data_IF_811648980735
#
_entry.id   IF_811648980735
#
_cell.length_a   1.000
_cell.length_b   1.000
_cell.length_c   1.000
_cell.angle_alpha   90.00
_cell.angle_beta   90.00
_cell.angle_gamma   90.00
#
_symmetry.space_group_name_H-M   'P 1'
#
loop_
_entity.id
_entity.type
_entity.pdbx_description
1 polymer ?
#
# COMPACT_ATOMS: atom_id res chain seq x y z
N UNK A 1 -17.54 17.85 16.29
CA UNK A 1 -16.57 17.19 15.03
C UNK A 1 -16.81 18.73 14.21
N UNK A 2 -15.65 19.17 14.31
CA UNK A 2 -15.66 20.83 13.22
C UNK A 2 -14.17 20.08 13.00
N UNK A 3 -14.01 19.38 11.99
CA UNK A 3 -12.75 18.77 11.44
C UNK A 3 -13.10 20.40 10.40
N UNK A 4 -11.59 21.28 10.83
CA UNK A 4 -11.34 22.18 10.04
C UNK A 4 -9.70 21.97 9.70
N UNK A 5 -8.89 20.75 8.87
CA UNK A 5 -7.79 20.50 8.86
C UNK A 5 -7.73 21.27 8.24
N UNK A 6 -6.27 21.95 8.05
CA UNK A 6 -5.42 23.32 7.30
C UNK A 6 -5.72 22.99 5.70
N UNK A 7 -7.06 22.87 5.01
CA UNK A 7 -7.12 22.23 3.41
C UNK A 7 -6.84 23.50 2.38
N UNK A 8 -6.57 24.60 3.09
CA UNK A 8 -6.10 26.28 2.76
C UNK A 8 -4.86 26.61 2.08
N UNK A 9 -3.53 25.99 3.03
CA UNK A 9 -2.16 26.31 2.56
C UNK A 9 -1.44 24.78 1.48
N UNK A 10 -1.91 23.83 1.40
CA UNK A 10 -1.29 22.94 0.17
C UNK A 10 -1.42 23.26 -1.11
N UNK A 11 -1.73 24.32 -1.34
CA UNK A 11 -2.04 24.63 -3.10
C UNK A 11 -1.26 25.30 -3.73
N UNK A 12 0.08 25.36 -3.16
CA UNK A 12 1.04 26.53 -3.22
C UNK A 12 2.44 25.73 -3.77
N UNK A 13 2.57 24.90 -3.58
CA UNK A 13 3.39 23.85 -3.95
C UNK A 13 4.13 23.54 -5.79
N UNK A 14 2.66 23.71 -5.93
CA UNK A 14 2.47 23.16 -7.47
C UNK A 14 3.10 24.59 -8.44
N UNK A 15 2.84 25.51 -7.93
CA UNK A 15 3.99 26.66 -8.55
C UNK A 15 5.36 26.92 -8.86
N UNK A 16 6.39 26.54 -8.20
CA UNK A 16 7.49 26.64 -8.07
C UNK A 16 8.38 26.30 -8.91
N UNK A 17 7.84 25.32 -9.89
CA UNK A 17 8.64 24.64 -10.25
C UNK A 17 8.44 24.84 -12.22
N UNK A 18 8.45 25.84 -12.53
CA UNK A 18 7.89 26.10 -14.19
C UNK A 18 8.73 27.45 -14.17
N UNK A 19 9.94 27.16 -14.43
CA UNK A 19 11.36 27.88 -15.33
C UNK A 19 12.28 27.01 -15.50
N UNK A 20 12.54 26.51 -16.60
CA UNK A 20 13.75 26.81 -17.63
C UNK A 20 13.12 25.76 -18.66
N UNK A 21 12.62 26.73 -19.64
CA UNK A 21 12.49 26.33 -20.75
C UNK A 21 13.99 26.96 -21.44
N UNK A 22 14.70 26.02 -21.66
CA UNK A 22 16.02 25.83 -22.40
C UNK A 22 15.95 25.09 -23.68
N UNK A 23 15.97 25.51 -24.98
CA UNK A 23 15.56 24.70 -26.52
C UNK A 23 16.20 23.57 -26.61
N UNK A 24 15.23 22.21 -26.77
CA UNK A 24 16.03 21.18 -27.57
C UNK A 24 16.52 21.30 -28.68
N UNK A 25 17.90 20.96 -28.70
CA UNK A 25 18.72 20.74 -30.38
C UNK A 25 18.14 19.17 -30.10
N UNK A 26 18.01 18.64 -31.89
CA UNK A 26 18.13 17.57 -31.83
C UNK A 26 19.60 17.18 -32.23
N UNK A 27 19.88 16.33 -30.99
CA UNK A 27 21.18 15.41 -31.60
C UNK A 27 20.59 13.98 -32.08
N UNK A 28 21.02 13.39 -32.83
CA UNK A 28 20.81 11.89 -33.28
C UNK A 28 21.42 11.38 -31.82
N UNK A 29 20.30 9.97 -31.91
CA UNK A 29 20.27 9.40 -30.91
C UNK A 29 22.40 8.36 -30.67
N UNK A 30 22.86 8.88 -29.71
CA UNK A 30 23.93 7.75 -29.26
C UNK A 30 23.40 7.16 -28.39
N UNK A 31 23.56 5.81 -28.30
CA UNK A 31 23.56 5.48 -27.00
C UNK A 31 23.88 5.46 -25.49
N UNK A 32 22.94 6.31 -25.03
CA UNK A 32 23.54 6.68 -23.60
C UNK A 32 23.37 5.67 -22.75
N UNK A 33 24.71 5.50 -22.11
CA UNK A 33 25.26 4.39 -21.60
C UNK A 33 23.97 4.13 -20.70
N UNK A 34 23.36 3.29 -20.22
CA UNK A 34 22.37 2.93 -19.08
C UNK A 34 23.02 3.00 -17.79
N UNK A 35 22.40 4.01 -16.47
CA UNK A 35 22.97 3.58 -15.50
C UNK A 35 22.91 2.04 -15.04
N UNK A 36 23.81 1.44 -14.75
CA UNK A 36 23.95 0.59 -14.14
C UNK A 36 23.86 0.12 -12.86
N UNK A 37 22.54 0.09 -11.96
CA UNK A 37 22.29 -0.44 -11.09
C UNK A 37 22.71 -2.14 -11.55
N UNK A 38 23.42 -2.41 -10.42
CA UNK A 38 24.18 -3.56 -10.43
C UNK A 38 22.92 -5.01 -10.45
N UNK A 39 22.54 -5.67 -11.59
CA UNK A 39 21.30 -6.01 -12.15
C UNK A 39 21.89 -7.88 -12.03
N UNK A 40 22.44 -8.03 -10.65
CA UNK A 40 22.19 -9.67 -9.78
C UNK A 40 20.64 -9.63 -9.88
N UNK A 41 20.34 -10.00 -11.12
CA UNK A 41 18.49 -10.62 -11.37
C UNK A 41 18.50 -12.03 -10.75
N UNK A 42 18.12 -11.86 -9.38
CA UNK A 42 17.64 -13.28 -8.76
C UNK A 42 15.98 -13.27 -8.91
N UNK A 43 15.91 -14.42 -9.09
CA UNK A 43 13.97 -14.53 -9.38
C UNK A 43 13.96 -14.78 -8.15
N UNK A 44 13.95 -13.67 -7.01
CA UNK A 44 13.27 -13.86 -6.09
C UNK A 44 11.84 -13.78 -6.09
N UNK A 45 10.96 -14.73 -5.72
CA UNK A 45 9.66 -14.60 -5.00
C UNK A 45 9.95 -13.72 -3.35
N UNK A 46 9.69 -12.30 -3.24
CA UNK A 46 9.60 -11.34 -2.88
C UNK A 46 8.40 -12.22 -1.78
N UNK A 47 9.34 -13.02 -0.80
CA UNK A 47 8.64 -13.03 0.55
C UNK A 47 8.38 -11.82 1.54
N UNK A 48 7.07 -11.60 1.68
CA UNK A 48 6.82 -10.49 2.48
C UNK A 48 7.54 -11.35 4.03
N UNK A 49 8.29 -10.37 4.83
CA UNK A 49 8.77 -9.93 6.02
C UNK A 49 8.12 -9.39 7.30
N UNK A 50 6.96 -9.76 7.19
CA UNK A 50 5.98 -9.26 7.95
C UNK A 50 6.12 -10.01 9.22
N UNK A 51 6.55 -9.14 10.41
CA UNK A 51 7.00 -9.09 12.03
C UNK A 51 5.55 -9.06 12.30
N UNK A 52 5.09 -10.40 12.90
CA UNK A 52 3.83 -10.61 13.00
C UNK A 52 3.40 -10.56 14.85
N UNK A 53 2.89 -9.64 15.60
CA UNK A 53 2.78 -9.60 16.85
C UNK A 53 1.33 -10.45 17.05
N UNK A 54 1.35 -11.63 17.70
CA UNK A 54 0.25 -12.12 17.90
C UNK A 54 0.16 -12.13 19.45
N UNK A 55 -1.45 -11.64 20.02
CA UNK A 55 -1.64 -12.10 21.23
C UNK A 55 -0.61 -12.78 22.38
N UNK A 56 0.21 -12.17 23.23
CA UNK A 56 1.02 -12.66 24.34
C UNK A 56 0.55 -12.38 26.06
N UNK A 57 0.53 -13.34 26.81
CA UNK A 57 0.34 -13.12 28.04
C UNK A 57 1.44 -11.94 28.90
N UNK A 58 0.43 -11.17 29.48
CA UNK A 58 1.57 -9.66 30.00
C UNK A 58 2.08 -10.76 30.88
N UNK A 59 4.07 -9.93 30.99
CA UNK A 59 5.28 -10.76 31.73
C UNK A 59 5.01 -10.83 33.07
N UNK A 60 5.32 -11.65 33.88
CA UNK A 60 5.32 -11.55 35.03
C UNK A 60 3.87 -11.84 35.81
N UNK A 61 2.53 -11.77 35.15
CA UNK A 61 1.75 -11.69 35.83
C UNK A 61 1.07 -13.09 36.08
N UNK A 62 0.11 -13.76 37.40
CA UNK A 62 0.02 -14.57 37.55
C UNK A 62 -1.53 -14.68 37.40
N UNK A 63 -1.99 -15.40 36.38
CA UNK A 63 -3.30 -15.39 36.22
C UNK A 63 -4.73 -16.30 36.86
N UNK A 64 -4.53 -16.20 37.91
CA UNK A 64 -4.88 -17.20 39.40
C UNK A 64 -5.20 -15.78 40.14
N UNK A 65 -4.37 -14.67 40.29
CA UNK A 65 -4.94 -13.90 41.34
C UNK A 65 -6.48 -13.02 40.86
N UNK A 66 -6.90 -13.18 41.89
CA UNK A 66 -8.71 -12.78 41.36
C UNK A 66 -8.34 -11.31 41.64
N UNK A 67 -7.44 -10.82 41.55
CA UNK A 67 -7.56 -9.08 41.06
C UNK A 67 -8.05 -8.54 39.92
N UNK A 68 -7.78 -9.88 38.86
CA UNK A 68 -7.76 -9.91 37.29
C UNK A 68 -9.17 -10.03 36.92
N UNK A 69 -9.94 -10.23 38.11
CA UNK A 69 -11.70 -10.34 37.78
C UNK A 69 -12.50 -9.07 37.61
N UNK A 70 -11.41 -8.41 38.57
CA UNK A 70 -12.08 -6.93 38.90
C UNK A 70 -12.12 -5.84 37.97
N UNK A 71 -12.98 -5.40 37.06
CA UNK A 71 -13.08 -4.72 36.20
C UNK A 71 -12.43 -3.14 36.15
N UNK A 72 -11.52 -2.81 35.53
CA UNK A 72 -10.45 -1.76 35.40
C UNK A 72 -10.48 -0.74 34.54
N UNK A 73 -9.97 0.42 34.89
CA UNK A 73 -10.25 1.72 33.79
C UNK A 73 -8.93 1.85 32.98
N UNK A 74 -7.97 1.08 33.34
CA UNK A 74 -6.67 1.14 32.78
C UNK A 74 -6.26 -0.22 32.43
N UNK A 75 -5.86 -0.87 31.20
CA UNK A 75 -6.07 -2.37 30.45
C UNK A 75 -4.59 -2.16 29.74
N UNK A 76 -3.31 -3.09 29.94
CA UNK A 76 -2.67 -3.15 29.01
C UNK A 76 -2.51 -4.71 28.44
N UNK A 77 -2.36 -4.84 27.13
CA UNK A 77 -2.47 -6.01 26.38
C UNK A 77 -1.11 -5.94 25.71
N UNK A 78 -1.03 -7.29 25.55
CA UNK A 78 0.64 -7.80 25.26
C UNK A 78 0.62 -9.00 24.09
N UNK A 79 1.71 -8.61 23.00
CA UNK A 79 1.64 -9.24 21.81
C UNK A 79 3.19 -9.27 21.66
N UNK A 80 3.92 -10.80 20.94
CA UNK A 80 4.80 -11.09 21.10
C UNK A 80 4.88 -11.71 19.70
N UNK A 81 6.49 -10.99 19.25
CA UNK A 81 6.85 -11.22 17.68
C UNK A 81 6.67 -12.54 17.49
N UNK A 82 6.60 -12.93 16.19
CA UNK A 82 6.65 -14.82 15.35
C UNK A 82 8.23 -15.13 14.72
N UNK A 83 8.84 -14.03 14.90
CA UNK A 83 10.39 -13.83 14.23
C UNK A 83 11.47 -13.63 15.40
N UNK A 84 11.32 -12.85 16.06
CA UNK A 84 12.08 -12.24 17.38
C UNK A 84 11.20 -12.89 19.04
N UNK A 85 11.63 -13.51 19.03
CA UNK A 85 11.30 -13.86 20.85
C UNK A 85 11.54 -12.98 21.95
N UNK A 86 12.45 -12.09 21.73
CA UNK A 86 13.00 -10.82 22.55
C UNK A 86 11.75 -9.73 22.61
N UNK A 87 11.04 -9.78 20.95
CA UNK A 87 10.08 -8.19 20.98
C UNK A 87 8.77 -9.25 20.96
N UNK A 88 8.50 -7.77 21.71
CA UNK A 88 6.77 -7.45 21.83
C UNK A 88 6.51 -5.98 21.60
N UNK A 89 4.83 -6.31 21.40
CA UNK A 89 4.35 -4.81 21.70
C UNK A 89 3.35 -4.96 22.59
N UNK A 90 3.45 -3.79 23.05
CA UNK A 90 2.91 -3.53 24.64
C UNK A 90 2.00 -2.13 24.38
N UNK A 91 0.13 -1.96 24.58
CA UNK A 91 -0.91 -1.84 24.26
C UNK A 91 -1.49 -1.18 25.34
N UNK A 92 -1.84 -0.10 25.73
CA UNK A 92 -2.37 0.76 27.27
C UNK A 92 -3.31 0.99 26.03
N UNK A 93 -4.19 0.92 27.48
CA UNK A 93 -5.58 1.33 26.87
C UNK A 93 -5.88 2.13 28.39
N UNK A 94 -6.38 3.47 28.08
CA UNK A 94 -7.76 4.18 29.18
C UNK A 94 -9.18 4.00 28.41
N UNK A 95 -9.74 3.36 29.33
CA UNK A 95 -11.21 2.61 28.64
C UNK A 95 -12.69 3.69 29.65
N UNK A 96 -13.41 3.88 28.71
CA UNK A 96 -14.49 4.64 28.58
C UNK A 96 -15.36 4.18 29.75
N UNK A 97 -15.30 2.81 29.51
CA UNK A 97 -16.14 1.61 30.64
C UNK A 97 -15.33 0.68 31.40
N UNK A 98 -15.55 -0.15 32.44
CA UNK A 98 -15.15 -0.43 33.60
C UNK A 98 -14.66 -2.17 32.54
N UNK A 99 -13.61 -2.64 32.21
CA UNK A 99 -12.96 -3.35 31.09
C UNK A 99 -12.53 -4.69 32.22
N UNK A 100 -12.48 -5.97 31.77
CA UNK A 100 -12.02 -7.31 31.77
C UNK A 100 -11.31 -8.19 30.97
N UNK A 101 -10.08 -8.27 31.28
CA UNK A 101 -9.46 -8.98 29.63
C UNK A 101 -9.98 -10.51 30.57
N UNK A 102 -10.36 -11.34 29.77
CA UNK A 102 -10.86 -12.28 29.75
C UNK A 102 -9.48 -13.78 29.50
N UNK A 103 -8.75 -12.94 28.81
CA UNK A 103 -7.57 -14.37 28.84
C UNK A 103 -6.52 -14.19 30.17
N UNK A 104 -6.50 -12.87 31.12
CA UNK A 104 -5.80 -13.41 32.56
C UNK A 104 -6.53 -13.63 33.64
N UNK A 105 -7.65 -14.53 33.13
CA UNK A 105 -8.34 -14.89 34.58
C UNK A 105 -8.21 -16.85 34.13
N UNK A 106 -7.51 -17.06 34.82
CA UNK A 106 -7.30 -18.38 34.52
C UNK A 106 -7.93 -19.72 34.59
N UNK A 107 -9.19 -19.36 35.26
CA UNK A 107 -10.75 -19.97 35.93
C UNK A 107 -11.52 -19.79 34.76
N UNK A 108 -10.93 -18.62 33.54
CA UNK A 108 -12.07 -18.95 32.64
C UNK A 108 -11.79 -20.21 31.25
N UNK A 109 -12.35 -21.05 30.97
CA UNK A 109 -11.70 -22.41 30.71
C UNK A 109 -12.47 -22.05 29.16
N UNK A 110 -13.39 -21.50 29.30
CA UNK A 110 -14.31 -21.52 27.68
C UNK A 110 -14.52 -19.77 27.34
N UNK A 111 -14.92 -19.43 26.55
CA UNK A 111 -15.36 -17.66 25.71
C UNK A 111 -15.90 -18.35 24.53
N UNK A 112 -17.39 -18.89 24.73
CA UNK A 112 -17.94 -18.73 23.17
C UNK A 112 -18.82 -17.05 22.95
N UNK A 113 -18.56 -16.89 21.73
CA UNK A 113 -19.05 -15.16 21.42
C UNK A 113 -20.27 -15.55 19.90
N UNK A 114 -20.88 -14.99 20.03
CA UNK A 114 -21.84 -14.74 19.17
C UNK A 114 -21.61 -12.99 18.87
N UNK A 115 -22.37 -12.94 17.74
CA UNK A 115 -22.34 -11.73 17.26
C UNK A 115 -23.41 -10.38 18.09
N UNK A 116 -24.25 -11.23 19.22
CA UNK A 116 -25.18 -10.55 20.44
C UNK A 116 -24.86 -10.87 22.14
N UNK A 117 -23.63 -11.65 21.97
CA UNK A 117 -23.21 -12.36 23.69
C UNK A 117 -22.09 -12.81 23.54
N UNK A 118 -21.23 -12.58 24.56
CA UNK A 118 -20.49 -13.54 25.51
C UNK A 118 -20.41 -14.02 26.61
N UNK A 119 -20.10 -15.52 26.38
CA UNK A 119 -20.62 -16.18 26.85
C UNK A 119 -19.10 -17.21 28.23
N UNK A 120 -19.19 -16.95 29.16
CA UNK A 120 -18.06 -17.46 29.99
C UNK A 120 -18.09 -18.38 30.85
N UNK A 121 -17.53 -19.78 30.52
CA UNK A 121 -17.37 -21.06 31.59
C UNK A 121 -16.40 -20.81 33.01
N UNK A 122 -16.67 -21.04 33.74
CA UNK A 122 -15.61 -20.90 34.97
C UNK A 122 -15.61 -22.07 35.43
N UNK A 123 -14.13 -22.52 36.27
CA UNK A 123 -13.56 -24.21 36.91
C UNK A 123 -13.69 -23.81 38.31
N UNK A 124 -14.05 -22.53 38.90
CA UNK A 124 -13.99 -22.04 40.05
C UNK A 124 -14.85 -21.38 40.64
N UNK A 125 -15.86 -21.87 41.96
CA UNK A 125 -17.00 -21.34 42.36
C UNK A 125 -16.53 -20.06 42.89
N UNK A 126 -15.57 -20.02 44.09
CA UNK A 126 -14.81 -18.84 44.49
C UNK A 126 -14.54 -17.59 43.83
N UNK A 127 -14.02 -17.87 42.51
CA UNK A 127 -13.63 -17.00 41.42
C UNK A 127 -14.81 -16.06 40.80
N UNK A 128 -16.19 -17.26 40.58
CA UNK A 128 -16.98 -17.38 40.11
C UNK A 128 -18.19 -16.38 40.91
N UNK A 129 -18.11 -16.76 42.18
CA UNK A 129 -18.79 -16.20 43.15
C UNK A 129 -18.01 -14.22 43.51
N UNK A 130 -16.67 -13.93 43.00
CA UNK A 130 -16.25 -12.99 42.80
C UNK A 130 -16.56 -12.24 42.06
N UNK A 131 -16.52 -12.92 40.65
CA UNK A 131 -16.86 -12.37 39.46
C UNK A 131 -18.43 -11.46 39.96
N UNK A 132 -19.17 -12.35 40.24
CA UNK A 132 -20.83 -11.96 39.97
C UNK A 132 -21.34 -10.65 41.28
N UNK A 133 -20.12 -10.74 41.86
CA UNK A 133 -19.75 -9.51 43.27
C UNK A 133 -19.26 -8.40 42.42
N UNK A 134 -18.52 -8.23 41.68
CA UNK A 134 -17.66 -7.52 41.27
C UNK A 134 -17.87 -7.02 39.74
N UNK A 135 -18.68 -7.73 38.84
CA UNK A 135 -19.30 -7.01 37.49
C UNK A 135 -20.47 -6.41 37.50
N UNK A 136 -20.84 -5.50 36.67
CA UNK A 136 -22.38 -4.75 36.81
C UNK A 136 -23.21 -5.34 36.09
N UNK A 137 -23.57 -6.46 36.52
CA UNK A 137 -25.10 -6.77 36.16
C UNK A 137 -25.98 -6.52 35.60
N UNK A 138 -26.40 -4.91 35.26
CA UNK A 138 -27.27 -4.00 34.98
C UNK A 138 -26.06 -2.60 34.55
N UNK A 139 -25.30 -2.95 33.69
CA UNK A 139 -24.63 -1.92 33.29
C UNK A 139 -23.24 -2.31 31.99
N UNK A 140 -22.76 -1.05 31.50
CA UNK A 140 -22.51 -1.04 30.64
C UNK A 140 -20.57 -1.65 30.78
N UNK A 141 -20.25 -2.28 30.22
CA UNK A 141 -18.77 -3.23 30.67
C UNK A 141 -17.89 -3.44 29.02
N UNK A 142 -16.56 -4.03 29.07
CA UNK A 142 -16.38 -4.34 28.25
C UNK A 142 -15.25 -5.36 28.32
N UNK A 143 -15.82 -6.54 27.78
CA UNK A 143 -14.61 -7.34 27.61
C UNK A 143 -13.42 -8.13 26.84
N UNK A 144 -12.46 -8.23 26.66
CA UNK A 144 -11.63 -8.21 25.79
C UNK A 144 -10.99 -10.16 25.69
N UNK A 145 -10.72 -9.77 24.67
CA UNK A 145 -10.52 -11.71 24.16
C UNK A 145 -9.59 -12.09 22.50
N UNK A 146 -8.84 -12.69 23.23
CA UNK A 146 -8.30 -13.53 21.89
C UNK A 146 -8.66 -14.86 22.00
N UNK A 147 -10.01 -15.52 21.58
CA UNK A 147 -10.24 -16.83 21.77
C UNK A 147 -9.76 -17.47 20.92
N UNK A 148 -8.54 -17.61 20.03
CA UNK A 148 -8.26 -17.93 19.21
C UNK A 148 -8.75 -18.29 17.25
N UNK A 149 -9.34 -17.63 17.12
CA UNK A 149 -10.53 -17.68 16.00
C UNK A 149 -12.22 -17.94 16.48
N UNK A 150 -12.17 -18.29 17.24
CA UNK A 150 -13.78 -18.49 18.02
C UNK A 150 -14.58 -17.43 18.02
N UNK A 151 -14.11 -16.37 18.59
CA UNK A 151 -14.58 -15.27 19.17
C UNK A 151 -14.15 -13.60 17.63
N UNK A 152 -13.14 -13.93 16.98
CA UNK A 152 -12.33 -13.14 15.99
C UNK A 152 -11.66 -14.16 14.72
N UNK A 153 -10.81 -13.17 14.14
CA UNK A 153 -9.43 -13.83 13.27
C UNK A 153 -8.81 -14.02 14.83
N UNK A 154 -7.68 -15.74 14.09
CA UNK A 154 -6.95 -16.16 15.28
C UNK A 154 -6.47 -15.38 16.28
N UNK A 155 -5.52 -14.01 15.90
CA UNK A 155 -4.67 -13.40 16.11
C UNK A 155 -4.86 -12.13 16.73
N UNK A 156 -5.81 -12.24 16.48
CA UNK A 156 -6.91 -10.59 16.90
C UNK A 156 -7.55 -10.28 18.01
N UNK A 157 -7.38 -9.32 19.49
CA UNK A 157 -8.38 -9.15 20.71
C UNK A 157 -9.24 -8.24 20.12
N UNK A 158 -10.38 -8.95 20.49
CA UNK A 158 -11.49 -7.50 20.25
C UNK A 158 -12.34 -7.71 21.04
N UNK A 159 -13.11 -6.32 21.35
CA UNK A 159 -13.44 -5.56 22.06
C UNK A 159 -15.02 -5.92 22.06
N UNK A 160 -15.91 -6.36 23.36
CA UNK A 160 -17.15 -6.56 23.27
C UNK A 160 -17.76 -5.55 24.13
N UNK A 161 -18.75 -4.70 23.77
CA UNK A 161 -19.17 -3.81 24.75
C UNK A 161 -20.86 -4.76 25.23
N UNK A 162 -20.71 -4.86 26.46
CA UNK A 162 -22.17 -5.17 27.19
C UNK A 162 -23.03 -4.57 27.38
N UNK A 163 -24.16 -5.00 27.61
CA UNK A 163 -25.02 -3.62 28.16
C UNK A 163 -25.88 -4.55 29.46
N UNK A 164 -25.92 -5.83 29.44
CA UNK A 164 -26.30 -7.08 30.38
C UNK A 164 -25.40 -8.11 30.80
N UNK A 165 -25.22 -7.94 32.12
CA UNK A 165 -24.96 -9.92 32.41
C UNK A 165 -25.73 -10.44 33.19
N UNK A 166 -25.77 -12.04 32.92
CA UNK A 166 -26.55 -13.09 33.77
C UNK A 166 -25.81 -13.66 33.85
N UNK A 167 -25.62 -14.88 35.16
CA UNK A 167 -25.01 -15.55 35.81
C UNK A 167 -25.81 -16.80 36.08
N UNK A 168 -25.35 -18.11 36.18
CA UNK A 168 -25.88 -19.13 36.70
C UNK A 168 -24.63 -20.10 37.41
N UNK A 169 -24.95 -19.88 38.39
CA UNK A 169 -24.56 -20.34 39.88
C UNK A 169 -24.45 -22.17 39.57
N UNK A 170 -25.16 -22.65 39.19
CA UNK A 170 -24.83 -24.19 38.83
C UNK A 170 -24.20 -24.69 37.95
N UNK A 171 -24.09 -24.18 36.42
CA UNK A 171 -23.17 -24.37 35.55
C UNK A 171 -21.86 -23.74 35.51
N UNK A 172 -21.79 -22.77 36.40
CA UNK A 172 -20.66 -21.63 36.61
C UNK A 172 -20.53 -20.51 35.11
N UNK A 173 -21.10 -20.86 34.61
CA UNK A 173 -21.74 -19.33 33.37
C UNK A 173 -21.78 -17.75 33.46
N UNK A 174 -21.12 -17.56 33.11
CA UNK A 174 -21.57 -15.59 33.15
C UNK A 174 -21.83 -15.43 31.68
N UNK A 175 -23.10 -14.72 31.10
CA UNK A 175 -23.68 -14.68 30.30
C UNK A 175 -23.39 -13.22 29.78
N UNK A 176 -22.80 -12.51 29.05
CA UNK A 176 -23.03 -10.83 28.71
C UNK A 176 -23.80 -10.51 27.20
N UNK A 177 -24.58 -10.08 27.47
CA UNK A 177 -25.10 -9.51 25.99
C UNK A 177 -24.41 -8.37 25.77
N UNK A 178 -24.13 -8.51 24.44
CA UNK A 178 -22.64 -7.79 24.52
C UNK A 178 -22.52 -7.83 22.69
N UNK A 179 -22.68 -6.82 22.11
CA UNK A 179 -22.04 -6.42 20.92
C UNK A 179 -20.42 -6.09 20.59
N UNK A 180 -19.52 -6.84 19.35
CA UNK A 180 -18.30 -6.27 18.79
C UNK A 180 -18.44 -4.89 19.12
N UNK A 181 -17.58 -4.18 19.16
CA UNK A 181 -17.37 -2.76 19.29
C UNK A 181 -15.64 -2.64 19.12
N UNK A 182 -15.38 -1.29 18.13
CA UNK A 182 -14.35 -0.55 18.17
C UNK A 182 -13.37 -0.03 19.36
N UNK A 183 -12.10 -0.40 19.70
CA UNK A 183 -11.01 0.60 20.78
C UNK A 183 -11.79 2.50 20.46
N UNK A 184 -12.17 2.57 18.99
CA UNK A 184 -12.26 4.18 19.18
C UNK A 184 -13.66 4.23 20.39
N UNK A 185 -14.43 3.38 20.15
CA UNK A 185 -15.55 3.21 21.26
C UNK A 185 -15.81 2.95 22.36
N UNK A 186 -14.47 2.15 22.57
CA UNK A 186 -14.43 1.68 24.06
C UNK A 186 -12.88 2.13 24.78
N UNK A 187 -11.99 2.63 24.19
CA UNK A 187 -10.99 3.67 24.73
C UNK A 187 -11.16 4.79 24.59
N UNK A 188 -11.05 5.85 26.11
CA UNK A 188 -11.16 7.08 26.04
C UNK A 188 -9.30 7.36 25.41
N UNK A 189 -8.89 6.90 25.59
CA UNK A 189 -6.46 6.72 25.37
C UNK A 189 -6.03 5.64 24.58
N UNK A 190 -5.35 5.40 24.01
CA UNK A 190 -4.38 4.13 23.58
C UNK A 190 -2.78 4.91 23.54
N UNK A 191 -2.03 3.57 24.02
CA UNK A 191 -0.74 4.44 23.76
C UNK A 191 -0.06 2.85 23.28
N UNK A 192 1.03 2.97 22.56
CA UNK A 192 1.85 1.73 22.06
C UNK A 192 2.98 1.75 21.91
N UNK A 193 3.63 0.78 23.04
CA UNK A 193 4.78 0.57 23.18
C UNK A 193 5.13 -0.55 22.57
N UNK A 194 7.11 0.15 22.11
CA UNK A 194 7.65 -1.56 21.53
C UNK A 194 8.95 -1.47 22.65
N UNK A 195 8.86 -3.06 22.32
CA UNK A 195 10.18 -3.55 23.50
C UNK A 195 11.05 -4.70 22.17
N UNK A 196 12.38 -4.65 22.64
CA UNK A 196 13.40 -5.47 22.07
C UNK A 196 13.17 -5.47 20.60
N UNK A 197 12.37 -4.35 19.84
CA UNK A 197 12.16 -4.42 18.33
C UNK A 197 13.70 -4.61 18.20
N UNK A 198 14.60 -5.24 17.00
CA UNK A 198 16.12 -5.18 16.28
C UNK A 198 16.24 -3.45 16.35
N UNK A 199 17.14 -3.20 17.03
CA UNK A 199 17.65 -1.60 16.85
C UNK A 199 18.24 -1.13 15.71
N UNK A 200 17.59 -1.46 14.54
CA UNK A 200 17.88 -0.79 13.35
C UNK A 200 16.17 -0.54 13.12
N UNK A 201 15.22 -0.57 14.05
CA UNK A 201 13.85 -0.08 14.24
C UNK A 201 13.15 0.46 15.39
N UNK A 202 13.52 1.62 15.42
CA UNK A 202 12.90 2.61 16.38
C UNK A 202 13.56 2.83 17.80
N UNK A 203 14.00 3.37 17.99
CA UNK A 203 14.54 4.20 19.55
C UNK A 203 13.40 4.90 20.55
N UNK A 204 13.69 4.65 21.89
CA UNK A 204 12.98 4.33 23.28
C UNK A 204 12.74 5.81 23.88
N UNK A 205 11.06 5.64 24.42
CA UNK A 205 10.61 6.03 25.36
C UNK A 205 9.78 7.37 25.73
N UNK A 206 8.73 7.46 26.38
CA UNK A 206 8.06 7.80 27.38
C UNK A 206 7.17 9.71 26.95
N UNK A 207 5.57 9.47 27.33
CA UNK A 207 4.84 10.84 26.89
C UNK A 207 4.79 10.97 25.38
N UNK A 208 5.76 11.00 25.24
CA UNK A 208 5.76 11.44 23.55
C UNK A 208 5.94 10.21 22.40
N UNK A 209 5.34 9.45 21.76
CA UNK A 209 5.67 8.70 21.00
C UNK A 209 6.65 9.08 19.95
N UNK A 210 7.68 9.13 19.86
CA UNK A 210 8.72 9.66 18.48
C UNK A 210 9.36 7.82 18.14
N UNK A 211 8.90 7.89 17.05
CA UNK A 211 9.98 7.06 15.55
C UNK A 211 10.21 7.71 14.88
N UNK A 212 11.87 7.27 14.91
CA UNK A 212 12.98 7.67 13.74
C UNK A 212 13.35 6.59 13.36
N UNK A 213 12.34 5.82 12.53
CA UNK A 213 12.77 4.31 11.58
C UNK A 213 13.65 4.65 10.08
N UNK A 214 14.93 4.65 9.88
CA UNK A 214 15.27 4.78 8.77
C UNK A 214 15.35 3.29 8.22
N UNK A 215 14.66 2.93 6.70
CA UNK A 215 14.71 1.56 6.07
C UNK A 215 15.16 1.81 4.94
N UNK A 216 15.91 0.91 4.32
CA UNK A 216 15.84 1.07 3.07
C UNK A 216 15.80 -0.36 2.39
N UNK A 217 15.29 -0.52 1.28
CA UNK A 217 14.93 -1.71 0.60
C UNK A 217 15.73 -1.44 -0.78
N UNK A 218 16.30 -2.96 -1.30
CA UNK A 218 16.48 -2.97 -2.27
C UNK A 218 16.06 -4.82 -2.82
N UNK A 219 14.84 -3.63 -3.36
CA UNK A 219 13.82 -5.21 -4.53
C UNK A 219 13.88 -5.34 -6.26
N UNK A 220 14.27 -6.25 -6.31
CA UNK A 220 13.90 -6.41 -7.34
C UNK A 220 13.24 -7.97 -7.90
N UNK A 221 12.18 -6.84 -8.79
CA UNK A 221 10.70 -7.78 -9.24
C UNK A 221 10.86 -8.29 -10.55
N UNK A 222 10.81 -9.21 -11.16
CA UNK A 222 10.39 -9.83 -12.71
C UNK A 222 9.16 -10.93 -12.53
N UNK A 223 8.30 -10.66 -13.61
CA UNK A 223 7.51 -11.54 -14.19
C UNK A 223 8.15 -12.60 -14.74
N UNK A 224 8.04 -13.86 -15.07
CA UNK A 224 8.00 -15.09 -15.92
C UNK A 224 7.84 -14.44 -17.31
N UNK A 225 9.09 -15.11 -18.08
CA UNK A 225 8.55 -13.88 -19.38
C UNK A 225 6.96 -14.81 -20.37
N UNK A 226 6.57 -14.21 -20.62
CA UNK A 226 5.50 -14.45 -21.68
C UNK A 226 4.57 -14.64 -20.65
N UNK A 227 4.39 -13.87 -19.72
CA UNK A 227 3.06 -13.93 -18.32
C UNK A 227 2.06 -13.17 -19.36
N UNK A 228 0.78 -14.02 -19.20
CA UNK A 228 -0.11 -13.67 -20.01
C UNK A 228 -1.00 -12.73 -18.49
N UNK A 229 -1.16 -11.41 -18.78
CA UNK A 229 -1.73 -10.09 -18.14
C UNK A 229 -3.06 -10.27 -18.14
N UNK A 230 -3.92 -10.30 -19.29
CA UNK A 230 -5.13 -10.67 -19.72
C UNK A 230 -5.54 -10.82 -20.63
N UNK A 231 -6.48 -11.98 -20.63
CA UNK A 231 -7.11 -12.62 -21.81
C UNK A 231 -8.78 -13.00 -22.28
N UNK A 232 -9.32 -12.28 -22.83
CA UNK A 232 -10.18 -12.46 -23.67
C UNK A 232 -10.64 -13.21 -25.37
N UNK A 233 -10.34 -14.98 -25.16
CA UNK A 233 -10.23 -15.14 -25.72
C UNK A 233 -11.55 -15.59 -26.87
N UNK A 234 -11.98 -15.55 -27.95
CA UNK A 234 -10.22 -15.52 -29.03
C UNK A 234 -10.06 -13.70 -29.17
N UNK A 235 -10.77 -13.31 -28.45
CA UNK A 235 -10.69 -11.44 -29.35
C UNK A 235 -9.21 -10.84 -28.56
N UNK A 236 -8.91 -11.16 -27.46
CA UNK A 236 -7.65 -10.68 -27.13
C UNK A 236 -6.24 -11.58 -26.02
N UNK A 237 -5.48 -11.45 -26.21
CA UNK A 237 -4.20 -11.78 -25.39
C UNK A 237 -3.59 -10.67 -24.76
N UNK A 238 -2.94 -10.71 -24.43
CA UNK A 238 -2.09 -9.62 -23.89
C UNK A 238 -0.90 -10.25 -23.04
N UNK A 239 0.23 -10.36 -23.53
CA UNK A 239 1.51 -10.97 -22.36
C UNK A 239 2.85 -9.83 -22.06
N UNK A 240 2.78 -10.11 -21.15
CA UNK A 240 4.28 -9.57 -20.44
C UNK A 240 5.41 -10.18 -21.05
N UNK A 241 6.32 -10.06 -22.09
CA UNK A 241 7.06 -10.88 -22.78
C UNK A 241 8.21 -10.40 -21.99
N UNK A 242 8.40 -9.30 -21.24
CA UNK A 242 9.55 -8.93 -20.56
C UNK A 242 8.53 -7.62 -19.39
N UNK A 243 9.24 -8.11 -18.49
CA UNK A 243 8.55 -7.23 -17.15
C UNK A 243 9.73 -7.13 -16.19
N UNK A 244 10.30 -6.10 -15.47
CA UNK A 244 11.17 -6.27 -14.75
C UNK A 244 11.07 -4.76 -13.99
N UNK A 245 11.36 -4.89 -12.51
CA UNK A 245 11.57 -3.55 -12.31
C UNK A 245 12.49 -3.74 -10.71
N UNK A 246 13.59 -2.96 -10.48
CA UNK A 246 14.47 -2.65 -9.58
C UNK A 246 14.70 -1.45 -8.68
N UNK A 247 14.70 -1.15 -7.80
CA UNK A 247 14.47 -0.06 -6.48
C UNK A 247 15.56 -0.50 -5.52
N UNK A 248 15.70 1.20 -5.28
CA UNK A 248 16.71 1.37 -4.01
C UNK A 248 16.20 2.31 -3.32
N UNK A 249 14.77 2.49 -2.28
CA UNK A 249 14.37 3.32 -1.40
C UNK A 249 14.53 2.58 -0.47
N UNK A 250 15.27 4.41 0.11
CA UNK A 250 15.23 4.70 1.61
C UNK A 250 14.48 5.54 2.36
N UNK A 251 13.34 5.37 3.51
CA UNK A 251 12.79 5.81 4.10
C UNK A 251 13.06 6.58 5.12
N UNK A 252 12.99 7.58 5.50
CA UNK A 252 13.19 8.03 6.86
C UNK A 252 12.25 8.70 7.48
N UNK A 253 11.53 9.04 8.66
CA UNK A 253 10.93 9.66 9.27
C UNK A 253 10.39 10.12 10.27
N UNK A 254 9.64 11.12 10.71
CA UNK A 254 9.67 11.44 12.31
C UNK A 254 8.00 11.88 12.55
N UNK A 255 7.63 10.99 13.50
CA UNK A 255 6.12 11.23 14.34
C UNK A 255 6.01 11.40 15.48
N UNK A 256 5.03 12.12 16.18
CA UNK A 256 5.08 12.67 17.35
C UNK A 256 3.38 13.32 17.81
N UNK A 257 2.90 12.40 18.55
CA UNK A 257 1.56 12.71 18.83
C UNK A 257 1.21 13.00 20.14
N UNK A 258 0.61 13.59 20.29
CA UNK A 258 -0.20 13.91 22.15
C UNK A 258 -1.75 13.63 22.26
N UNK A 259 -1.60 12.29 23.11
CA UNK A 259 -2.93 11.75 23.37
C UNK A 259 -3.62 12.15 24.51
N UNK A 260 -2.91 13.44 24.93
CA UNK A 260 -3.72 14.20 26.10
C UNK A 260 -5.01 14.97 25.39
N UNK A 261 -4.17 15.35 24.21
CA UNK A 261 -4.81 16.96 24.02
C UNK A 261 -5.07 16.05 22.51
N UNK A 262 -5.43 14.70 21.77
CA UNK A 262 -5.56 14.87 20.54
C UNK A 262 -5.06 15.11 19.44
N UNK A 263 -3.61 15.85 19.52
CA UNK A 263 -2.90 16.69 18.52
C UNK A 263 -1.59 16.24 18.13
N UNK A 264 -1.47 15.82 16.67
CA UNK A 264 -0.60 15.28 16.26
C UNK A 264 0.63 16.75 16.48
N UNK A 265 1.85 16.57 16.44
CA UNK A 265 2.96 17.65 17.16
C UNK A 265 4.06 17.40 15.81
N UNK A 266 4.03 16.86 15.74
CA UNK A 266 5.50 16.47 14.67
C UNK A 266 5.22 15.80 13.40
N UNK A 267 4.94 16.00 12.04
CA UNK A 267 4.62 14.47 11.02
C UNK A 267 5.76 14.62 9.99
N UNK A 268 6.71 14.48 10.09
CA UNK A 268 7.51 14.14 8.44
C UNK A 268 8.37 13.12 8.14
N UNK A 269 8.67 12.95 6.99
CA UNK A 269 9.17 11.82 6.02
C UNK A 269 9.79 12.30 5.28
N UNK A 270 11.13 11.69 4.76
CA UNK A 270 11.73 11.35 4.23
C UNK A 270 12.24 10.15 2.82
N UNK A 271 11.92 9.88 1.83
CA UNK A 271 12.33 9.20 0.93
C UNK A 271 12.72 9.52 -0.30
N UNK A 272 13.56 8.82 -0.12
CA UNK A 272 14.89 8.45 -1.38
C UNK A 272 14.59 7.62 -2.05
N UNK A 273 14.64 7.82 -3.54
CA UNK A 273 14.11 6.81 -4.77
C UNK A 273 15.18 6.61 -5.19
N UNK A 274 16.00 5.66 -6.14
CA UNK A 274 16.00 5.24 -7.77
C UNK A 274 14.93 4.15 -7.77
N UNK A 275 14.84 3.77 -9.07
CA UNK A 275 13.88 2.69 -9.68
C UNK A 275 14.80 2.52 -11.28
N UNK A 276 14.81 1.49 -11.81
CA UNK A 276 14.60 1.05 -13.36
C UNK A 276 13.69 0.01 -13.54
N UNK A 277 12.99 0.11 -14.54
CA UNK A 277 12.18 -0.77 -15.19
C UNK A 277 12.28 -0.90 -16.33
N UNK A 278 11.52 -2.03 -17.17
CA UNK A 278 11.30 -2.86 -18.04
C UNK A 278 10.50 -3.74 -18.51
N UNK A 279 9.51 -3.03 -19.61
CA UNK A 279 8.18 -3.50 -19.57
C UNK A 279 7.89 -3.60 -21.22
N UNK A 280 7.69 -4.93 -21.12
CA UNK A 280 7.52 -5.28 -22.69
C UNK A 280 6.28 -6.05 -23.17
N UNK A 281 5.60 -5.36 -23.84
CA UNK A 281 4.38 -6.02 -23.96
C UNK A 281 3.53 -6.88 -25.42
N UNK A 282 2.93 -7.91 -25.53
CA UNK A 282 2.52 -8.11 -26.64
C UNK A 282 1.05 -8.20 -26.77
N UNK A 283 -0.09 -7.31 -27.32
CA UNK A 283 -1.00 -7.98 -27.92
C UNK A 283 -1.67 -8.30 -28.98
N UNK A 284 -1.95 -9.67 -28.90
CA UNK A 284 -2.99 -10.57 -29.94
C UNK A 284 -4.15 -9.72 -30.00
N UNK A 285 -4.75 -9.29 -31.15
CA UNK A 285 -6.29 -8.91 -31.35
C UNK A 285 -6.61 -9.84 -31.88
N UNK A 286 -7.40 -10.34 -32.33
CA UNK A 286 -8.25 -11.61 -33.08
C UNK A 286 -8.74 -10.75 -34.21
N UNK A 287 -10.08 -9.99 -33.27
CA UNK A 287 -10.48 -9.12 -34.30
C UNK A 287 -11.12 -7.36 -33.75
N UNK A 288 -12.50 -6.79 -34.28
CA UNK A 288 -12.18 -5.28 -33.71
C UNK A 288 -12.68 -5.52 -32.06
N UNK A 289 -11.91 -4.80 -31.39
CA UNK A 289 -11.93 -5.12 -29.68
C UNK A 289 -11.16 -3.48 -29.40
N UNK A 290 -11.77 -3.20 -28.19
CA UNK A 290 -11.52 -2.02 -27.47
C UNK A 290 -11.68 -2.53 -25.60
N UNK A 291 -10.67 -2.44 -25.14
CA UNK A 291 -10.69 -2.60 -23.70
C UNK A 291 -9.51 -1.81 -22.73
N UNK A 292 -9.98 -1.76 -21.84
CA UNK A 292 -9.15 -1.64 -20.84
C UNK A 292 -8.89 -2.78 -19.37
N UNK A 293 -7.46 -2.90 -19.35
CA UNK A 293 -7.22 -3.74 -17.86
C UNK A 293 -6.31 -3.46 -17.33
N UNK A 294 -6.44 -3.96 -15.98
CA UNK A 294 -5.55 -3.64 -14.67
C UNK A 294 -4.72 -5.09 -14.28
N UNK A 295 -3.13 -5.32 -14.51
CA UNK A 295 -2.67 -6.29 -14.04
C UNK A 295 -2.54 -5.90 -12.20
N UNK A 296 -2.57 -5.78 -11.48
CA UNK A 296 -1.76 -5.58 -9.92
C UNK A 296 -2.17 -6.88 -8.88
N UNK A 297 -0.55 -7.45 -8.67
CA UNK A 297 -0.16 -8.32 -8.15
C UNK A 297 -0.49 -8.14 -6.42
N UNK A 298 -0.19 -8.87 -5.51
CA UNK A 298 -0.04 -8.54 -3.90
C UNK A 298 1.07 -7.54 -4.00
N UNK A 299 0.64 -6.75 -3.40
CA UNK A 299 1.65 -5.83 -2.58
C UNK A 299 2.50 -6.93 -1.91
N UNK A 300 3.96 -5.67 -1.95
CA UNK A 300 4.64 -6.41 -0.74
C UNK A 300 5.29 -5.54 0.06
N UNK A 301 5.36 -5.97 1.60
CA UNK A 301 4.88 -5.31 2.63
C UNK A 301 6.06 -5.34 3.86
N UNK A 302 7.20 -4.77 4.39
CA UNK A 302 8.23 -4.74 4.81
C UNK A 302 7.90 -4.36 6.45
N UNK A 303 6.71 -4.15 7.17
CA UNK A 303 6.80 -3.97 8.39
C UNK A 303 6.43 -5.05 9.43
N UNK A 304 6.12 -4.40 10.64
CA UNK A 304 5.34 -4.80 11.53
C UNK A 304 3.43 -5.03 11.38
N UNK A 305 2.80 -5.91 12.27
CA UNK A 305 1.64 -6.18 11.89
C UNK A 305 1.27 -6.40 13.60
N UNK A 306 0.37 -5.73 13.91
CA UNK A 306 -0.61 -6.32 15.72
C UNK A 306 -2.05 -6.45 14.55
N UNK A 307 -2.21 -7.49 13.97
CA UNK A 307 -3.76 -7.37 13.57
C UNK A 307 -4.78 -6.93 14.66
N UNK A 308 -5.74 -6.04 13.64
CA UNK A 308 -6.72 -5.18 14.01
C UNK A 308 -6.25 -3.82 14.96
N UNK A 309 -4.84 -3.52 14.87
CA UNK A 309 -4.68 -2.21 16.07
C UNK A 309 -3.67 -1.69 15.32
N UNK A 310 -2.34 -2.19 14.44
CA UNK A 310 -1.41 -1.61 13.58
C UNK A 310 -0.69 -1.94 12.90
N UNK A 311 -0.71 -1.71 11.81
CA UNK A 311 0.43 -2.01 10.74
C UNK A 311 0.85 -1.03 10.38
N UNK A 312 2.61 -1.32 10.79
CA UNK A 312 3.16 -0.05 10.19
C UNK A 312 4.48 -0.65 9.44
N UNK A 313 5.10 -0.18 8.20
CA UNK A 313 6.08 -0.26 7.79
C UNK A 313 5.70 0.13 5.79
N UNK A 314 6.97 0.04 5.50
CA UNK A 314 6.76 0.03 3.84
C UNK A 314 5.75 -1.08 3.10
N UNK A 315 5.48 -0.56 2.12
CA UNK A 315 4.40 -1.16 1.29
C UNK A 315 4.83 -0.97 -0.17
N UNK A 316 5.30 -2.00 -1.16
CA UNK A 316 5.43 -1.22 -2.17
C UNK A 316 4.15 -2.06 -3.13
N UNK A 317 3.51 -1.43 -4.26
CA UNK A 317 2.44 -1.35 -4.79
C UNK A 317 3.04 -1.46 -6.26
N UNK A 318 2.82 -2.96 -6.96
CA UNK A 318 2.62 -2.64 -8.90
C UNK A 318 1.96 -2.70 -9.15
N UNK A 319 1.54 -2.19 -10.60
CA UNK A 319 0.12 -2.37 -10.88
C UNK A 319 0.79 -2.01 -12.97
N UNK A 320 0.25 -2.93 -14.23
CA UNK A 320 0.25 -2.35 -15.08
C UNK A 320 -1.57 -2.31 -15.42
N UNK A 321 -1.74 -0.76 -16.23
CA UNK A 321 -2.86 -0.43 -16.49
C UNK A 321 -2.19 0.17 -18.11
N UNK A 322 -3.33 -1.16 -19.12
CA UNK A 322 -3.30 -0.94 -20.75
C UNK A 322 -4.67 -0.71 -21.14
N UNK A 323 -4.37 0.53 -21.88
CA UNK A 323 -6.03 0.56 -22.78
C UNK A 323 -5.36 -0.09 -23.88
N UNK A 324 -6.56 -0.98 -24.82
CA UNK A 324 -6.07 -1.92 -25.94
C UNK A 324 -6.87 -1.28 -26.92
N UNK A 325 -6.62 -0.90 -27.98
CA UNK A 325 -8.08 -0.83 -28.98
C UNK A 325 -7.32 -1.09 -30.58
N UNK A 326 -8.80 -1.85 -31.43
CA UNK A 326 -8.01 -2.12 -32.54
C UNK A 326 -9.36 -1.97 -33.09
N UNK A 327 -8.89 -1.61 -34.79
CA UNK A 327 -10.13 -1.63 -35.25
C UNK A 327 -10.40 -3.46 -36.17
N UNK A 328 -9.15 -3.97 -36.13
CA UNK A 328 -9.21 -5.45 -36.82
C UNK A 328 -8.45 -6.41 -36.51
N UNK A 329 -7.68 -7.65 -37.01
CA UNK A 329 -6.97 -8.66 -36.61
C UNK A 329 -5.22 -7.90 -36.79
N UNK A 330 -4.66 -7.86 -35.59
CA UNK A 330 -3.65 -7.29 -35.44
C UNK A 330 -2.51 -7.53 -34.60
N UNK A 331 -1.55 -7.55 -34.82
CA UNK A 331 -0.50 -7.84 -33.15
C UNK A 331 -0.03 -6.44 -32.95
N UNK A 332 0.24 -5.89 -31.47
CA UNK A 332 1.08 -4.86 -31.44
C UNK A 332 2.06 -5.57 -30.18
N UNK A 333 3.33 -4.85 -30.40
CA UNK A 333 4.33 -4.71 -29.13
C UNK A 333 4.83 -4.08 -28.99
N UNK A 334 4.96 -3.20 -27.87
CA UNK A 334 5.42 -1.92 -27.47
C UNK A 334 6.83 -2.43 -26.28
N UNK A 335 7.80 -1.48 -26.37
CA UNK A 335 9.01 -1.89 -25.35
C UNK A 335 9.52 -0.38 -24.40
N UNK A 336 8.88 -0.64 -23.46
CA UNK A 336 9.37 0.39 -22.33
C UNK A 336 10.53 0.27 -21.48
N UNK A 337 11.83 0.96 -21.69
CA UNK A 337 12.67 1.64 -20.55
C UNK A 337 12.81 2.73 -19.59
N UNK A 338 12.70 2.51 -18.37
CA UNK A 338 12.68 3.52 -17.69
C UNK A 338 13.45 3.64 -16.28
N UNK A 339 14.46 4.55 -16.45
CA UNK A 339 15.42 5.00 -15.13
C UNK A 339 14.87 5.79 -14.69
N UNK A 340 15.46 5.96 -12.97
CA UNK A 340 15.43 7.22 -12.02
C UNK A 340 16.60 7.12 -11.14
N UNK A 341 17.59 7.72 -11.09
CA UNK A 341 18.38 7.92 -10.63
C UNK A 341 18.47 7.62 -9.07
N UNK A 342 18.05 9.31 -8.18
CA UNK A 342 18.37 9.97 -7.20
C UNK A 342 17.05 10.72 -7.24
N UNK A 343 15.68 10.20 -6.83
CA UNK A 343 15.07 10.70 -6.52
C UNK A 343 14.77 11.32 -5.05
N UNK A 344 14.06 12.56 -4.87
CA UNK A 344 14.36 12.66 -2.98
C UNK A 344 12.99 13.41 -2.92
N UNK A 345 12.12 13.11 -2.15
CA UNK A 345 10.95 13.72 -1.07
C UNK A 345 11.02 13.93 0.46
N UNK A 346 11.00 15.49 1.04
CA UNK A 346 10.62 15.72 2.05
C UNK A 346 9.40 16.27 2.20
N UNK A 347 8.30 15.50 3.03
CA UNK A 347 7.67 15.87 3.66
C UNK A 347 6.92 15.85 5.29
N UNK A 348 6.51 17.75 5.14
CA UNK A 348 6.63 17.72 6.52
C UNK A 348 4.68 18.03 6.23
N UNK A 349 4.20 17.45 7.22
CA UNK A 349 2.64 17.59 7.39
C UNK A 349 2.19 18.56 8.43
N UNK A 350 3.22 19.40 8.94
CA UNK A 350 2.60 20.12 9.69
C UNK A 350 3.21 21.64 9.53
N UNK A 351 4.39 21.62 8.61
CA UNK A 351 5.08 22.85 8.18
C UNK A 351 5.58 22.70 6.55
N UNK A 352 4.46 22.71 5.88
CA UNK A 352 4.58 22.90 4.05
C UNK A 352 5.61 23.66 4.07
N UNK A 353 6.33 24.58 3.99
CA UNK A 353 7.20 25.47 3.61
C UNK A 353 8.91 24.34 3.96
N UNK A 354 8.69 23.49 4.69
CA UNK A 354 9.83 22.28 4.97
C UNK A 354 9.31 21.52 3.76
N UNK A 355 8.33 21.41 3.36
CA UNK A 355 7.99 19.93 2.41
C UNK A 355 8.98 21.05 0.98
N UNK A 356 9.56 19.46 0.14
CA UNK A 356 10.13 20.03 -0.81
C UNK A 356 10.75 18.46 -1.57
N UNK A 357 10.50 18.68 -2.83
CA UNK A 357 11.11 17.23 -3.71
C UNK A 357 12.45 17.77 -4.52
N UNK A 358 12.82 16.52 -5.28
CA UNK A 358 14.23 17.00 -6.03
C UNK A 358 14.57 15.75 -6.80
N UNK A 359 15.40 15.93 -8.47
CA UNK A 359 16.11 14.73 -8.81
C UNK A 359 14.92 13.68 -9.69
N UNK A 360 14.23 14.14 -9.76
CA UNK A 360 12.67 13.78 -10.88
C UNK A 360 13.25 14.12 -12.44
N UNK A 361 14.58 13.32 -12.79
CA UNK A 361 15.16 13.51 -13.80
C UNK A 361 15.13 12.18 -14.47
N UNK A 362 14.08 11.50 -15.15
CA UNK A 362 14.06 10.04 -15.87
C UNK A 362 14.91 9.86 -17.03
N UNK A 363 15.64 8.84 -17.27
CA UNK A 363 16.20 8.62 -18.53
C UNK A 363 14.87 7.42 -19.13
N UNK A 364 14.28 7.45 -20.37
CA UNK A 364 13.97 6.60 -21.37
C UNK A 364 14.00 5.58 -22.54
N UNK A 365 13.78 4.83 -22.57
CA UNK A 365 13.59 4.23 -24.44
C UNK A 365 12.88 3.81 -24.79
N UNK A 366 11.78 3.76 -25.80
CA UNK A 366 10.96 3.04 -26.42
C UNK A 366 10.55 2.79 -27.60
N UNK A 367 9.99 1.48 -28.01
CA UNK A 367 10.16 0.93 -29.42
C UNK A 367 8.18 0.45 -29.54
N UNK A 368 7.71 0.68 -30.50
CA UNK A 368 6.95 0.01 -31.15
C UNK A 368 6.02 -0.36 -32.50
N UNK A 369 5.71 -1.48 -32.34
CA UNK A 369 5.59 -2.36 -33.29
C UNK A 369 3.99 -2.94 -33.58
N UNK A 370 3.60 -2.80 -34.84
CA UNK A 370 2.03 -3.38 -35.60
C UNK A 370 2.02 -4.43 -36.31
N UNK A 371 1.53 -4.88 -36.38
CA UNK A 371 1.64 -5.96 -38.04
C UNK A 371 -0.19 -6.15 -38.37
N UNK A 372 -0.01 -5.93 -39.58
CA UNK A 372 -1.22 -6.01 -40.41
C UNK A 372 -2.12 -4.49 -40.51
N UNK A 373 -2.91 -4.47 -41.25
CA UNK A 373 -3.80 -3.33 -41.60
C UNK A 373 -5.00 -2.85 -40.38
N UNK A 374 -4.83 -2.09 -39.84
CA UNK A 374 -5.71 -2.00 -38.62
C UNK A 374 -5.64 -0.32 -37.84
N UNK A 375 -6.12 0.52 -37.81
CA UNK A 375 -6.26 1.21 -36.67
C UNK A 375 -6.25 0.70 -35.58
N UNK A 376 -5.02 1.08 -34.58
CA UNK A 376 -4.45 0.28 -33.49
C UNK A 376 -4.07 1.27 -32.45
N UNK A 377 -4.32 1.17 -30.93
CA UNK A 377 -3.79 1.47 -29.98
C UNK A 377 -3.55 0.95 -28.92
N UNK A 378 -2.32 0.56 -27.88
CA UNK A 378 -1.75 0.10 -26.75
C UNK A 378 -0.73 1.18 -26.15
N UNK A 379 -1.91 1.51 -25.03
CA UNK A 379 -1.21 2.86 -23.88
C UNK A 379 -0.63 2.04 -22.38
N UNK A 380 0.44 1.46 -22.65
CA UNK A 380 0.79 0.81 -21.25
C UNK A 380 1.26 1.92 -20.57
N UNK A 381 0.66 2.01 -18.80
CA UNK A 381 0.70 2.71 -17.96
C UNK A 381 1.62 1.76 -16.77
N UNK A 382 2.49 1.63 -16.09
CA UNK A 382 3.05 1.16 -15.06
C UNK A 382 2.77 2.15 -13.92
N UNK A 383 2.27 1.71 -12.64
CA UNK A 383 2.20 2.06 -11.96
C UNK A 383 2.96 1.33 -10.72
N UNK A 384 3.95 2.56 -10.04
CA UNK A 384 4.76 1.91 -8.26
C UNK A 384 4.52 2.97 -7.44
N UNK A 385 3.93 2.50 -6.68
CA UNK A 385 3.58 2.92 -5.44
C UNK A 385 4.66 2.61 -4.40
N UNK A 386 5.70 3.41 -3.77
CA UNK A 386 6.50 3.75 -2.53
C UNK A 386 5.60 3.82 -1.36
N UNK A 387 4.91 3.33 -0.50
CA UNK A 387 4.28 4.25 1.17
C UNK A 387 5.01 3.65 2.14
N UNK A 388 4.64 3.87 3.35
CA UNK A 388 4.60 3.51 4.18
C UNK A 388 3.03 3.72 4.87
N UNK A 389 2.75 2.29 5.19
CA UNK A 389 1.46 1.84 5.39
C UNK A 389 1.51 2.30 6.76
N UNK A 390 0.84 3.10 7.64
CA UNK A 390 0.40 3.67 8.97
C UNK A 390 -1.13 3.38 9.25
N UNK A 391 -1.06 2.12 9.26
CA UNK A 391 -2.81 1.76 9.64
C UNK A 391 -3.42 1.42 11.33
N UNK A 392 -4.19 2.27 11.68
CA UNK A 392 -4.41 2.22 13.12
C UNK A 392 -5.70 1.51 13.30
N UNK A 393 -6.11 0.62 14.04
CA UNK A 393 -7.51 -0.15 14.10
C UNK A 393 -7.91 -0.79 13.03
N UNK A 394 -7.40 -1.68 12.62
CA UNK A 394 -7.81 -2.39 11.55
C UNK A 394 -8.19 -1.18 10.27
N UNK A 395 -7.83 0.18 9.75
CA UNK A 395 -7.95 0.76 9.33
C UNK A 395 -8.65 2.04 9.57
N UNK A 396 -8.79 2.12 10.62
CA UNK A 396 -10.34 3.18 11.10
C UNK A 396 -9.34 4.70 11.17
N UNK A 397 -8.30 4.73 11.36
CA UNK A 397 -7.37 6.05 11.29
C UNK A 397 -6.26 5.33 10.04
N UNK A 398 -6.06 6.04 8.96
CA UNK A 398 -4.98 5.55 8.12
C UNK A 398 -4.27 6.87 7.51
N UNK A 399 -3.02 6.56 8.19
CA UNK A 399 -1.64 7.68 8.18
C UNK A 399 -1.39 7.31 7.12
N UNK A 400 -1.31 6.62 5.80
CA UNK A 400 0.35 6.05 4.84
C UNK A 400 0.20 7.41 3.83
N UNK A 401 1.33 6.98 3.86
CA UNK A 401 1.73 8.19 3.31
C UNK A 401 2.73 7.75 2.15
N UNK A 402 3.00 8.13 1.01
CA UNK A 402 3.65 7.64 -0.16
C UNK A 402 3.99 8.19 -1.14
N UNK A 403 4.57 7.93 -2.41
CA UNK A 403 4.37 8.60 -3.81
C UNK A 403 4.03 7.37 -4.86
N UNK A 404 3.73 7.56 -5.65
CA UNK A 404 3.26 6.46 -6.93
C UNK A 404 3.89 7.62 -8.16
N UNK A 405 4.81 7.01 -8.78
CA UNK A 405 5.11 6.80 -9.97
C UNK A 405 4.96 6.20 -11.13
N UNK A 406 4.26 6.77 -12.58
CA UNK A 406 3.58 6.43 -13.06
C UNK A 406 4.25 6.45 -14.46
N UNK A 407 4.84 6.14 -14.85
CA UNK A 407 5.29 6.05 -16.69
C UNK A 407 3.98 5.27 -17.20
N UNK A 408 3.93 5.95 -18.47
CA UNK A 408 3.20 5.86 -19.24
C UNK A 408 3.42 5.97 -20.67
N UNK A 409 3.05 5.17 -21.49
CA UNK A 409 3.07 5.60 -23.39
C UNK A 409 1.70 5.56 -24.08
N UNK A 410 1.80 7.24 -24.66
CA UNK A 410 0.50 7.16 -25.70
C UNK A 410 0.94 6.31 -26.94
N UNK A 411 0.07 5.66 -27.69
CA UNK A 411 0.25 4.80 -28.56
C UNK A 411 -0.53 5.21 -29.53
N UNK A 412 -1.12 6.00 -30.90
CA UNK A 412 -2.07 5.85 -32.03
C UNK A 412 -0.88 5.32 -32.88
N UNK A 413 -1.73 4.45 -33.79
CA UNK A 413 -1.01 3.66 -34.86
C UNK A 413 -1.97 3.76 -36.09
N UNK A 414 -1.99 4.67 -37.12
CA UNK A 414 -2.92 4.36 -38.21
C UNK A 414 -2.42 3.82 -39.52
N UNK A 415 -2.93 2.05 -39.84
CA UNK A 415 -2.11 1.90 -41.09
C UNK A 415 -3.27 1.99 -41.94
N UNK A 416 -3.34 3.33 -42.94
CA UNK A 416 -4.00 3.24 -44.37
C UNK A 416 -3.56 2.55 -45.62
N UNK A 417 -3.69 1.57 -45.70
CA UNK A 417 -3.53 0.69 -47.20
C UNK A 417 -4.80 1.25 -48.35
N UNK A 418 -4.48 1.74 -49.19
CA UNK A 418 -5.49 1.72 -50.66
C UNK A 418 -5.98 0.09 -50.66
N UNK A 419 -7.20 0.26 -51.25
CA UNK A 419 -7.51 -1.17 -51.38
C UNK A 419 -6.93 -1.77 -52.54
N UNK A 420 -5.99 -2.65 -52.82
CA UNK A 420 -5.33 -3.50 -53.55
C UNK A 420 -3.75 -3.22 -53.17
N UNK A 421 -3.36 -2.58 -52.12
CA UNK A 421 -1.65 -2.61 -52.21
C UNK A 421 -1.55 -3.71 -51.13
N UNK A 422 -0.17 -4.84 -52.05
CA UNK A 422 0.63 -5.55 -51.28
C UNK A 422 1.92 -4.92 -50.47
N UNK A 423 1.26 -4.93 -49.00
CA UNK A 423 2.23 -4.71 -48.17
C UNK A 423 3.49 -5.51 -47.97
N UNK A 424 4.01 -6.50 -48.67
CA UNK A 424 4.84 -7.39 -48.23
C UNK A 424 6.36 -6.86 -49.21
N UNK A 425 6.79 -6.00 -48.04
CA UNK A 425 8.62 -5.94 -49.09
C UNK A 425 8.88 -4.66 -49.44
N UNK A 426 7.65 -3.46 -48.74
CA UNK A 426 8.53 -2.22 -49.14
C UNK A 426 8.76 -1.62 -48.39
N UNK A 427 10.36 -0.82 -48.77
CA UNK A 427 11.54 -0.43 -48.40
C UNK A 427 11.70 1.04 -48.36
N UNK A 428 10.63 1.97 -49.07
CA UNK A 428 10.88 3.44 -49.35
C UNK A 428 9.80 3.97 -49.09
N UNK A 429 9.66 4.37 -47.73
CA UNK A 429 8.72 5.22 -46.92
C UNK A 429 9.19 6.51 -47.44
N UNK A 430 8.47 7.25 -47.07
CA UNK A 430 8.59 9.24 -46.81
C UNK A 430 8.12 9.77 -45.70
N UNK A 431 8.59 10.60 -45.45
CA UNK A 431 8.25 11.66 -44.27
C UNK A 431 7.47 12.58 -44.70
N UNK A 432 5.95 12.35 -44.25
CA UNK A 432 4.60 13.61 -44.71
C UNK A 432 4.01 14.03 -43.80
N UNK A 433 3.21 15.40 -43.90
CA UNK A 433 2.51 16.01 -43.03
C UNK A 433 1.04 15.63 -42.60
N UNK A 434 0.69 14.58 -43.10
CA UNK A 434 -0.85 14.25 -43.67
C UNK A 434 -1.06 12.86 -44.33
N UNK A 435 -1.43 11.45 -43.44
CA UNK A 435 -1.54 10.37 -44.44
C UNK A 435 -2.53 9.87 -44.61
N UNK A 436 -2.54 9.71 -46.25
CA UNK A 436 -3.21 9.66 -47.26
C UNK A 436 -3.44 8.10 -47.52
N UNK A 437 -2.20 7.43 -47.79
CA UNK A 437 -2.23 6.43 -47.96
C UNK A 437 -0.59 5.70 -47.42
N UNK A 438 -0.42 5.26 -45.67
CA UNK A 438 0.92 5.41 -45.16
C UNK A 438 -0.09 4.45 -43.76
N UNK A 439 1.74 4.52 -42.85
CA UNK A 439 1.62 4.59 -41.55
C UNK A 439 1.33 6.11 -40.85
N UNK A 440 1.10 5.97 -39.90
CA UNK A 440 0.57 7.14 -39.05
C UNK A 440 0.83 6.70 -37.57
N UNK A 441 2.10 7.31 -37.18
CA UNK A 441 2.53 7.12 -35.33
C UNK A 441 2.49 8.60 -34.72
N UNK A 442 2.15 8.18 -34.04
CA UNK A 442 1.47 9.49 -32.54
C UNK A 442 1.89 8.47 -31.02
N UNK A 443 3.24 8.79 -30.81
CA UNK A 443 3.65 8.18 -30.23
C UNK A 443 4.31 9.04 -28.72
N UNK A 444 3.94 9.32 -27.54
CA UNK A 444 3.94 10.26 -26.38
C UNK A 444 4.60 9.49 -24.85
N UNK A 445 5.73 9.48 -24.76
CA UNK A 445 6.32 9.33 -22.90
C UNK A 445 5.23 10.04 -22.33
N UNK A 446 4.46 10.02 -21.57
CA UNK A 446 4.06 9.68 -20.18
C UNK A 446 4.97 9.60 -19.09
N UNK A 447 4.83 10.80 -17.74
CA UNK A 447 5.78 9.73 -16.49
C UNK A 447 5.30 11.03 -15.70
N UNK A 448 4.56 10.74 -14.49
CA UNK A 448 3.64 11.46 -13.57
C UNK A 448 4.67 11.20 -11.95
N UNK A 449 4.72 11.81 -11.21
CA UNK A 449 4.82 11.17 -9.91
C UNK A 449 3.97 11.88 -8.96
N UNK A 450 3.36 11.11 -8.08
CA UNK A 450 2.22 11.63 -7.23
C UNK A 450 2.48 11.28 -5.75
N UNK A 451 2.83 12.40 -4.83
CA UNK A 451 2.64 12.08 -3.32
C UNK A 451 0.93 11.73 -2.86
N UNK A 452 1.18 11.40 -2.05
CA UNK A 452 -0.18 11.25 -1.01
C UNK A 452 0.43 11.41 0.37
N UNK A 453 -0.63 11.99 1.32
CA UNK A 453 -0.82 11.70 2.30
C UNK A 453 -1.97 10.78 3.24
N UNK A 454 -2.03 10.32 3.63
CA UNK A 454 -3.61 9.72 4.32
C UNK A 454 -4.39 9.45 3.33
N UNK A 455 -5.41 9.19 3.18
CA UNK A 455 -6.70 8.84 2.70
C UNK A 455 -6.83 10.96 1.98
N UNK A 456 -6.70 11.54 2.53
CA UNK A 456 -7.32 13.41 2.31
C UNK A 456 -6.68 14.10 1.29
N UNK A 457 -5.60 13.43 1.00
CA UNK A 457 -4.57 14.58 0.41
C UNK A 457 -3.96 13.79 -1.00
N UNK A 458 -3.93 14.55 -2.25
CA UNK A 458 -2.63 14.23 -2.88
C UNK A 458 -2.13 15.42 -3.84
N UNK A 459 -1.23 15.19 -4.46
CA UNK A 459 -0.73 16.30 -4.94
C UNK A 459 0.32 15.65 -5.99
N UNK A 460 0.22 16.26 -7.22
CA UNK A 460 1.04 15.76 -8.62
C UNK A 460 2.49 16.87 -8.08
N UNK A 461 3.45 15.97 -8.07
CA UNK A 461 4.96 16.87 -7.74
C UNK A 461 5.75 16.92 -9.11
N UNK A 462 5.64 15.96 -9.94
CA UNK A 462 5.83 16.02 -11.35
C UNK A 462 4.63 15.49 -12.12
N UNK A 463 5.73 16.18 -13.17
CA UNK A 463 4.57 15.63 -14.31
C UNK A 463 5.49 16.12 -16.04
N UNK A 464 5.52 14.94 -16.93
CA UNK A 464 6.29 15.46 -18.10
C UNK A 464 5.68 14.30 -19.24
N UNK A 465 5.28 15.28 -20.50
CA UNK A 465 5.03 14.58 -21.86
C UNK A 465 5.83 14.89 -22.65
N UNK A 466 6.67 13.80 -23.10
CA UNK A 466 7.83 14.14 -24.03
C UNK A 466 7.22 13.30 -24.87
N UNK A 467 6.90 14.29 -26.63
CA UNK A 467 6.65 13.38 -27.81
C UNK A 467 7.99 12.52 -28.21
N UNK A 468 7.63 11.74 -28.18
CA UNK A 468 8.48 10.38 -28.60
C UNK A 468 8.69 10.30 -30.25
N UNK A 469 7.66 10.60 -30.99
CA UNK A 469 7.44 10.36 -32.60
C UNK A 469 5.80 10.59 -32.88
N UNK A 470 6.10 11.67 -33.71
CA UNK A 470 4.77 12.39 -34.49
C UNK A 470 5.07 12.43 -35.90
N UNK A 471 4.82 11.54 -36.76
CA UNK A 471 5.26 11.33 -38.28
C UNK A 471 4.00 10.16 -39.21
N UNK A 472 4.03 10.70 -40.22
CA UNK A 472 3.23 10.12 -41.48
C UNK A 472 4.65 9.58 -42.22
N UNK A 473 4.23 8.04 -42.37
CA UNK A 473 5.26 7.69 -43.57
C UNK A 473 4.49 7.14 -44.35
N UNK A 474 4.34 8.22 -45.90
CA UNK A 474 4.04 7.29 -46.94
C UNK A 474 4.23 6.54 -47.56
N UNK A 475 3.55 5.75 -48.23
CA UNK A 475 4.11 5.11 -49.50
C UNK A 475 4.36 5.58 -50.89
N UNK A 476 5.14 5.59 -51.54
CA UNK A 476 5.89 6.61 -52.62
C UNK A 476 5.20 5.24 -53.69
N UNK A 477 4.15 5.65 -54.53
CA UNK A 477 3.46 4.99 -55.66
C UNK A 477 4.30 4.72 -56.74
#
# INVERSE_FOLDING_TARGET
MKYSFGLVALAAAAAGVLADEDTCTFDTVEAVATPVVNTTTVPLTPTNTTNLFAPAPAPGIDTHDVAYVVPQANVSLYYGSNITTSASVKINHTMKYPTVILEQIASIISVDCSNTSVVMTFNNSDVFATTQAAWIADGTMVFITNHLGDCDPVLERSFFLSNSLSFDNTTLIATASSVRANVSSTAAATEITFGNIPTTSLAKRAFTTTLDPSYTLNNAIALPADTTLYSDSPYLTVTADTASFASNVTFSGYLKYNWLTFSLKDLYFDIDVGFSSTLELTAKVGASYNTTFTYSPSSLFYGLTVPGILTLGPELIFAVDAEVYASAETTLTTEVQVGLADGNVHVDLLDESNTGTSGWVPTYSAHANISGVAEAQLNPTASLTVEIEISIFGGLIDLSTGITATPGFTNEFILTAAAGVDLTGYEDLTNATTCENGLAIDSEFVFGVKAFATEWYSTELYSVDVPILKSCFEYTT
#
